data_IF_416694144748
#
_entry.id   IF_416694144748
#
_cell.length_a   1.000
_cell.length_b   1.000
_cell.length_c   1.000
_cell.angle_alpha   90.00
_cell.angle_beta   90.00
_cell.angle_gamma   90.00
#
_symmetry.space_group_name_H-M   'P 1'
#
loop_
_entity.id
_entity.type
_entity.pdbx_description
1 polymer ?
#
# COMPACT_ATOMS: atom_id res chain seq x y z
N UNK A 1 -11.53 -15.33 5.43
CA UNK A 1 -10.88 -13.90 6.42
C UNK A 1 -9.49 -14.26 7.27
N UNK A 2 -9.12 -15.03 6.44
CA UNK A 2 -7.62 -16.26 6.75
C UNK A 2 -5.83 -15.72 7.12
N UNK A 3 -6.03 -14.61 6.06
CA UNK A 3 -4.43 -13.60 6.44
C UNK A 3 -4.48 -11.94 7.22
N UNK A 4 -3.74 -12.19 7.82
CA UNK A 4 -3.91 -10.58 8.12
C UNK A 4 -2.80 -9.60 7.23
N UNK A 5 -3.26 -8.52 7.26
CA UNK A 5 -2.75 -7.33 5.96
C UNK A 5 -1.07 -7.59 6.50
N UNK A 6 -0.93 -7.73 7.51
CA UNK A 6 0.55 -7.74 7.39
C UNK A 6 1.30 -8.73 7.15
N UNK A 7 0.31 -10.21 7.22
CA UNK A 7 1.42 -11.46 6.80
C UNK A 7 1.60 -11.62 5.40
N UNK A 8 0.27 -11.17 4.54
CA UNK A 8 0.41 -10.85 2.90
C UNK A 8 1.46 -9.18 2.51
N UNK A 9 1.50 -8.70 3.39
CA UNK A 9 2.46 -7.48 3.02
C UNK A 9 4.29 -8.22 3.38
N UNK A 10 4.10 -8.94 3.95
CA UNK A 10 5.58 -9.44 4.51
C UNK A 10 5.98 -11.18 3.51
N UNK A 11 5.34 -11.07 2.93
CA UNK A 11 5.37 -12.72 1.88
C UNK A 11 5.93 -12.21 0.64
N UNK A 12 7.03 -12.98 0.41
CA UNK A 12 8.45 -12.66 0.15
C UNK A 12 7.47 -13.21 -1.53
N UNK A 13 6.49 -14.01 -1.63
CA UNK A 13 5.53 -14.36 -2.84
C UNK A 13 5.08 -13.82 -4.06
N UNK A 14 4.95 -12.21 -3.40
CA UNK A 14 4.12 -11.36 -3.35
C UNK A 14 5.00 -10.18 -3.18
N UNK A 15 5.53 -9.90 -2.26
CA UNK A 15 6.31 -8.54 -2.04
C UNK A 15 8.11 -9.16 -2.31
N UNK A 16 8.55 -8.81 -3.33
CA UNK A 16 10.24 -9.30 -3.19
C UNK A 16 10.90 -8.64 -2.27
N UNK A 17 11.88 -9.28 -1.44
CA UNK A 17 12.18 -8.13 -0.59
C UNK A 17 11.49 -7.27 0.64
N UNK A 18 10.74 -8.13 1.63
CA UNK A 18 9.00 -6.92 1.84
C UNK A 18 9.38 -6.56 2.95
N UNK A 19 10.71 -6.46 3.83
CA UNK A 19 11.05 -5.20 4.46
C UNK A 19 11.80 -4.41 3.71
N UNK A 20 12.23 -4.12 2.60
CA UNK A 20 13.09 -3.01 2.10
C UNK A 20 11.91 -1.94 2.05
N UNK A 21 12.07 -0.88 1.95
CA UNK A 21 11.13 0.42 1.95
C UNK A 21 11.62 0.52 0.22
N UNK A 22 10.74 -0.09 -1.04
CA UNK A 22 11.14 0.22 -2.00
C UNK A 22 9.81 1.19 -2.81
N UNK A 23 9.35 2.56 -2.50
CA UNK A 23 8.45 2.97 -3.29
C UNK A 23 8.16 2.82 -5.06
N UNK A 24 9.47 2.44 -5.86
CA UNK A 24 9.39 2.38 -6.92
C UNK A 24 8.89 0.83 -7.57
N UNK A 25 8.84 -0.12 -6.15
CA UNK A 25 7.70 -1.01 -6.47
C UNK A 25 6.42 -0.96 -7.39
N UNK A 26 5.72 0.53 -6.97
CA UNK A 26 4.34 0.62 -7.70
C UNK A 26 4.59 1.47 -9.05
N UNK A 27 5.70 1.87 -9.28
CA UNK A 27 5.33 2.41 -10.59
C UNK A 27 5.30 1.20 -11.87
N UNK A 28 5.76 1.49 -13.14
CA UNK A 28 5.48 0.61 -13.84
C UNK A 28 6.46 -0.78 -13.92
N UNK A 29 5.55 -1.74 -13.70
CA UNK A 29 6.57 -3.48 -13.30
C UNK A 29 6.72 -4.26 -14.06
N UNK A 30 7.37 -4.92 -14.56
CA UNK A 30 7.10 -6.33 -15.33
C UNK A 30 6.33 -7.63 -14.45
N UNK A 31 6.63 -7.30 -13.64
CA UNK A 31 5.40 -8.44 -12.65
C UNK A 31 4.35 -7.91 -11.64
N UNK A 32 3.68 -6.76 -12.30
CA UNK A 32 1.96 -6.39 -11.36
C UNK A 32 1.86 -6.66 -10.44
N UNK A 33 2.22 -6.35 -8.84
CA UNK A 33 1.11 -6.80 -7.95
C UNK A 33 -0.53 -7.00 -7.90
N UNK A 34 -1.24 -7.91 -7.84
CA UNK A 34 -2.17 -7.83 -8.34
C UNK A 34 -3.08 -6.71 -6.99
N UNK A 35 -4.13 -6.52 -7.61
CA UNK A 35 -4.46 -5.40 -6.48
C UNK A 35 -5.04 -5.69 -5.27
N UNK A 36 -5.80 -6.66 -5.35
CA UNK A 36 -6.31 -7.49 -4.20
C UNK A 36 -5.31 -7.20 -3.08
N UNK A 37 -4.33 -7.63 -3.36
CA UNK A 37 -3.23 -7.94 -2.43
C UNK A 37 -2.81 -7.12 -1.29
N UNK A 38 -2.75 -5.60 -1.98
CA UNK A 38 -2.84 -4.19 -1.39
C UNK A 38 -4.14 -4.07 -0.17
N UNK A 39 -4.17 -4.84 1.05
CA UNK A 39 -5.16 -4.64 1.58
C UNK A 39 -5.06 -3.72 3.22
N UNK A 40 -4.13 -2.69 2.83
CA UNK A 40 -4.02 -1.49 4.28
C UNK A 40 -5.37 -0.76 4.67
N UNK A 41 -6.18 -1.08 3.12
CA UNK A 41 -7.29 -0.26 4.02
C UNK A 41 -8.42 -1.21 4.25
N UNK A 42 -8.43 -2.72 4.25
CA UNK A 42 -8.86 -3.55 4.35
C UNK A 42 -9.57 -4.41 2.78
N UNK A 43 -10.78 -4.83 2.79
CA UNK A 43 -10.55 -5.46 1.12
C UNK A 43 -12.20 -5.65 1.19
N UNK A 44 -12.69 -6.28 0.37
CA UNK A 44 -13.90 -6.76 -0.22
C UNK A 44 -15.12 -6.04 0.44
N UNK A 45 -16.28 -6.78 0.75
CA UNK A 45 -17.15 -5.69 1.57
C UNK A 45 -17.06 -4.94 2.77
N UNK A 46 -15.94 -4.84 3.30
CA UNK A 46 -15.38 -4.03 5.03
C UNK A 46 -14.16 -3.48 4.42
N UNK A 47 -14.18 -2.96 3.09
CA UNK A 47 -13.49 -2.06 2.83
C UNK A 47 -13.38 -0.85 3.79
N UNK A 48 -12.48 -0.23 4.30
CA UNK A 48 -12.70 1.22 4.99
C UNK A 48 -13.00 2.54 4.70
N UNK A 49 -14.10 2.70 4.78
CA UNK A 49 -14.85 3.97 4.35
C UNK A 49 -14.02 5.20 3.86
N UNK A 50 -13.24 5.41 4.81
CA UNK A 50 -12.16 6.46 4.58
C UNK A 50 -10.90 6.33 4.00
N UNK A 51 -10.94 5.52 3.27
CA UNK A 51 -9.42 5.43 2.49
C UNK A 51 -9.40 6.46 1.39
N UNK A 52 -10.29 6.97 0.38
CA UNK A 52 -10.13 7.94 0.01
C UNK A 52 -9.40 9.29 0.57
N UNK A 53 -9.98 9.52 1.71
CA UNK A 53 -9.71 10.86 2.47
C UNK A 53 -8.39 10.59 2.60
N UNK A 54 -8.32 9.17 3.49
CA UNK A 54 -6.64 9.09 4.36
C UNK A 54 -5.69 9.31 2.96
N UNK A 55 -5.81 8.65 1.77
CA UNK A 55 -4.91 8.73 0.47
C UNK A 55 -4.58 10.08 0.23
N UNK A 56 -5.70 10.61 0.23
CA UNK A 56 -5.46 12.74 -0.03
C UNK A 56 -4.60 13.11 1.17
N UNK A 57 -5.42 13.00 2.43
CA UNK A 57 -4.01 13.25 3.46
C UNK A 57 -2.89 12.92 3.45
N UNK A 58 -2.72 12.07 3.26
CA UNK A 58 -1.48 11.40 2.82
C UNK A 58 -0.50 12.29 1.65
N UNK A 59 -0.88 12.18 0.55
CA UNK A 59 -0.33 13.22 -0.31
C UNK A 59 -0.42 14.69 0.06
N UNK A 60 -1.25 15.29 0.35
CA UNK A 60 -1.10 16.49 1.09
C UNK A 60 0.17 16.71 2.13
N UNK A 61 0.06 15.75 3.10
CA UNK A 61 1.04 16.16 3.84
C UNK A 61 2.40 15.82 3.50
N UNK A 62 2.52 14.50 2.69
CA UNK A 62 3.96 14.30 1.34
C UNK A 62 4.03 15.51 0.99
N UNK A 63 3.88 16.40 0.45
CA UNK A 63 4.00 17.78 -0.53
C UNK A 63 4.28 18.89 0.39
N UNK A 64 3.51 18.83 1.90
CA UNK A 64 3.88 19.82 2.22
C UNK A 64 5.44 19.78 2.88
N UNK A 65 5.56 18.89 3.56
CA UNK A 65 6.79 17.91 4.44
C UNK A 65 7.69 18.28 3.50
N UNK A 66 7.73 18.02 1.91
CA UNK A 66 8.82 17.82 1.20
C UNK A 66 9.16 19.61 0.97
N UNK A 67 8.26 20.27 0.70
CA UNK A 67 8.45 21.48 0.16
C UNK A 67 8.63 22.58 1.33
N UNK A 68 8.19 22.32 2.52
CA UNK A 68 8.77 23.02 3.67
C UNK A 68 9.99 22.55 4.28
N UNK A 69 10.47 21.72 4.19
CA UNK A 69 11.62 20.97 4.42
C UNK A 69 12.64 21.71 3.56
#
# INVERSE_FOLDING_TARGET
MTASPHTIHYDAHIYPDPAAFRPERWLIQEKPIPGDYFRTFGGDGRTCPGQNMGMNILKIVMVMTMVYV
#
